data_IF_244924087940
#
_entry.id   IF_244924087940
#
_cell.length_a   1.000
_cell.length_b   1.000
_cell.length_c   1.000
_cell.angle_alpha   90.00
_cell.angle_beta   90.00
_cell.angle_gamma   90.00
#
_symmetry.space_group_name_H-M   'P 1'
#
loop_
_entity.id
_entity.type
_entity.pdbx_description
1 polymer ?
#
# COMPACT_ATOMS: atom_id res chain seq x y z
N UNK A 1 13.17 -25.79 -50.65
CA UNK A 1 13.97 -25.16 -49.21
C UNK A 1 13.47 -25.75 -48.32
N UNK A 2 14.92 -26.86 -47.78
CA UNK A 2 14.52 -27.91 -46.47
C UNK A 2 14.92 -26.58 -45.15
N UNK A 3 13.86 -26.32 -44.51
CA UNK A 3 14.23 -25.07 -43.10
C UNK A 3 15.04 -25.82 -42.46
N UNK A 4 16.24 -25.87 -42.11
CA UNK A 4 17.32 -26.43 -41.29
C UNK A 4 16.51 -26.55 -39.68
N UNK A 5 16.59 -28.36 -39.25
CA UNK A 5 15.29 -28.33 -38.10
C UNK A 5 16.05 -27.73 -36.74
N UNK A 6 17.41 -27.06 -37.24
CA UNK A 6 17.98 -25.69 -35.86
C UNK A 6 17.00 -24.20 -36.17
N UNK A 7 16.20 -23.66 -37.32
CA UNK A 7 16.18 -22.54 -37.71
C UNK A 7 14.46 -22.59 -36.73
N UNK A 8 13.73 -24.09 -36.84
CA UNK A 8 12.67 -24.29 -36.34
C UNK A 8 12.77 -24.45 -34.48
N UNK A 9 13.98 -25.34 -34.04
CA UNK A 9 13.80 -24.95 -32.64
C UNK A 9 14.56 -23.31 -32.39
N UNK A 10 15.07 -22.66 -32.83
CA UNK A 10 15.22 -20.97 -32.48
C UNK A 10 13.83 -20.51 -32.59
N UNK A 11 12.93 -20.94 -33.61
CA UNK A 11 11.80 -19.44 -33.73
C UNK A 11 10.91 -20.62 -32.58
N UNK A 12 10.89 -21.93 -31.93
CA UNK A 12 10.04 -22.10 -30.64
C UNK A 12 10.86 -21.55 -30.09
N UNK A 13 12.07 -21.23 -29.70
CA UNK A 13 12.87 -20.76 -28.36
C UNK A 13 11.99 -19.23 -28.14
N UNK A 14 12.34 -18.47 -29.62
CA UNK A 14 11.75 -16.91 -29.31
C UNK A 14 10.22 -16.74 -29.22
N UNK A 15 9.81 -17.54 -29.65
CA UNK A 15 8.38 -17.68 -29.01
C UNK A 15 7.81 -17.81 -28.07
N UNK A 16 8.39 -18.87 -27.15
CA UNK A 16 8.37 -19.07 -25.85
C UNK A 16 8.71 -18.01 -24.93
N UNK A 17 10.14 -17.01 -25.09
CA UNK A 17 10.17 -16.11 -24.14
C UNK A 17 9.68 -14.91 -24.14
N UNK A 18 7.87 -14.57 -25.85
CA UNK A 18 7.62 -13.57 -25.73
C UNK A 18 6.19 -13.95 -24.64
N UNK A 19 5.92 -15.12 -24.25
CA UNK A 19 4.72 -15.73 -23.76
C UNK A 19 5.08 -15.13 -21.93
N UNK A 20 6.38 -15.15 -21.66
CA UNK A 20 6.67 -14.62 -20.50
C UNK A 20 6.30 -13.18 -20.20
N UNK A 21 6.09 -12.38 -21.05
CA UNK A 21 5.39 -11.16 -20.32
C UNK A 21 4.04 -11.55 -20.02
N UNK A 22 3.52 -12.28 -19.24
CA UNK A 22 2.71 -12.61 -18.16
C UNK A 22 2.50 -11.39 -17.18
N UNK A 23 1.28 -10.42 -17.99
CA UNK A 23 1.09 -8.73 -17.21
C UNK A 23 1.02 -9.21 -15.76
N UNK A 24 2.30 -8.51 -14.90
CA UNK A 24 2.21 -8.28 -13.79
C UNK A 24 1.18 -7.34 -13.59
N UNK A 25 0.16 -7.85 -13.16
CA UNK A 25 -0.51 -7.02 -12.44
C UNK A 25 -0.75 -5.94 -11.83
N UNK A 26 -0.54 -4.43 -11.57
CA UNK A 26 -0.13 -3.40 -10.88
C UNK A 26 -0.76 -3.62 -9.68
N UNK A 27 0.14 -4.13 -8.29
CA UNK A 27 -0.61 -4.50 -7.09
C UNK A 27 -0.63 -3.18 -6.66
N UNK A 28 -1.58 -2.70 -6.11
CA UNK A 28 -2.21 -1.26 -5.54
C UNK A 28 -2.31 -1.15 -3.87
N UNK A 29 -0.82 -1.17 -3.72
CA UNK A 29 -0.59 -0.79 -2.04
C UNK A 29 -0.94 0.43 -1.20
N UNK A 30 -1.92 0.17 -0.32
CA UNK A 30 -2.02 1.01 0.64
C UNK A 30 -1.96 0.82 1.89
N UNK A 31 -1.49 2.18 2.44
CA UNK A 31 -1.10 1.57 3.67
C UNK A 31 -2.21 2.48 4.74
N UNK A 32 -2.45 1.96 5.93
CA UNK A 32 -2.96 2.03 6.81
C UNK A 32 -2.44 2.50 8.37
N UNK A 33 -2.17 3.59 8.48
CA UNK A 33 -1.50 4.20 9.91
C UNK A 33 -2.68 4.59 11.18
N UNK A 34 -3.01 3.50 11.90
CA UNK A 34 -3.94 3.72 13.03
C UNK A 34 -3.25 3.21 14.30
N UNK A 35 -3.83 3.31 15.39
CA UNK A 35 -3.75 2.93 16.55
C UNK A 35 -4.46 1.41 16.86
N UNK A 36 -3.27 0.03 17.14
CA UNK A 36 -3.28 -1.08 17.14
C UNK A 36 -3.38 -1.71 18.17
N UNK A 37 -2.51 -0.65 18.89
CA UNK A 37 -2.40 -0.98 20.80
C UNK A 37 -2.84 0.04 21.36
N UNK A 38 -2.73 -0.03 22.86
CA UNK A 38 -2.64 1.07 23.94
C UNK A 38 -4.44 1.70 23.66
N UNK A 39 -4.33 2.27 24.54
CA UNK A 39 -5.75 3.20 25.02
C UNK A 39 -6.97 3.11 23.30
N UNK A 40 -6.43 3.64 22.63
CA UNK A 40 -7.04 3.72 21.34
C UNK A 40 -7.11 2.66 20.22
N UNK A 41 -6.94 1.57 20.42
CA UNK A 41 -6.70 0.62 19.92
C UNK A 41 -8.43 -0.06 19.41
N UNK A 42 -9.48 0.17 20.36
CA UNK A 42 -10.73 -0.20 19.71
C UNK A 42 -10.98 0.63 18.59
N UNK A 43 -10.64 1.68 18.69
CA UNK A 43 -10.64 2.99 17.06
C UNK A 43 -10.41 1.82 16.07
N UNK A 44 -8.83 2.06 16.24
CA UNK A 44 -7.79 1.43 15.31
C UNK A 44 -8.45 0.05 14.53
N UNK A 45 -8.61 -0.63 15.53
CA UNK A 45 -9.06 -2.45 15.05
C UNK A 45 -10.41 -1.82 14.59
N UNK A 46 -11.56 -1.00 14.94
CA UNK A 46 -12.96 -0.94 14.14
C UNK A 46 -12.54 -0.76 12.61
N UNK A 47 -11.67 0.76 12.33
CA UNK A 47 -11.86 1.36 11.18
C UNK A 47 -11.14 -0.59 10.12
N UNK A 48 -9.91 -0.73 10.92
CA UNK A 48 -9.20 -2.28 9.78
C UNK A 48 -10.75 -2.91 9.53
N UNK A 49 -11.52 -3.64 10.63
CA UNK A 49 -12.93 -4.13 10.35
C UNK A 49 -13.45 -3.35 8.92
N UNK A 50 -13.73 -2.11 8.75
CA UNK A 50 -14.32 -0.96 7.58
C UNK A 50 -13.92 -0.95 6.91
N UNK A 51 -12.33 -0.69 6.63
CA UNK A 51 -11.55 -1.30 5.26
C UNK A 51 -11.83 -2.65 5.10
N UNK A 52 -11.36 -3.59 5.65
CA UNK A 52 -11.29 -4.90 5.31
C UNK A 52 -13.13 -5.06 4.35
N UNK A 53 -14.20 -4.61 5.21
CA UNK A 53 -15.52 -5.04 4.52
C UNK A 53 -15.60 -4.00 3.02
N UNK A 54 -14.89 -2.52 2.98
CA UNK A 54 -14.88 -2.05 1.63
C UNK A 54 -13.75 -2.99 0.55
N UNK A 55 -13.00 -3.46 1.27
CA UNK A 55 -11.74 -4.51 0.41
C UNK A 55 -12.56 -5.29 -0.53
N UNK A 56 -13.51 -6.00 0.58
CA UNK A 56 -14.41 -7.24 -0.04
C UNK A 56 -15.20 -6.55 -0.76
N UNK A 57 -15.91 -5.61 -0.83
CA UNK A 57 -16.91 -5.21 -1.42
C UNK A 57 -16.65 -4.88 -2.98
N UNK A 58 -15.29 -3.52 -2.91
CA UNK A 58 -14.50 -3.87 -3.99
C UNK A 58 -14.39 -5.15 -5.07
N UNK A 59 -14.04 -6.38 -4.72
CA UNK A 59 -13.65 -7.48 -4.95
C UNK A 59 -12.38 -7.41 -6.26
N UNK A 60 -11.85 -6.78 -5.98
CA UNK A 60 -10.34 -6.32 -6.53
C UNK A 60 -9.18 -6.82 -5.90
N UNK A 61 -8.38 -8.52 -6.14
CA UNK A 61 -7.51 -8.70 -6.19
C UNK A 61 -5.95 -7.81 -5.95
N UNK A 62 -5.93 -7.07 -6.74
CA UNK A 62 -4.71 -6.39 -6.64
C UNK A 62 -4.26 -5.18 -5.72
N UNK A 63 -5.24 -5.07 -4.62
CA UNK A 63 -5.73 -4.13 -3.63
C UNK A 63 -4.81 -4.63 -2.34
N UNK A 64 -3.63 -4.49 -2.43
CA UNK A 64 -3.05 -4.95 -0.53
C UNK A 64 -3.07 -3.68 0.10
N UNK A 65 -3.56 -4.29 1.38
CA UNK A 65 -3.44 -3.38 2.68
C UNK A 65 -2.54 -3.52 3.51
N UNK A 66 -1.32 -2.50 3.76
CA UNK A 66 -0.43 -2.94 4.52
C UNK A 66 -0.82 -1.86 6.09
N UNK A 67 -1.11 -2.76 6.96
CA UNK A 67 -0.99 -1.83 8.23
C UNK A 67 -0.14 -1.25 9.24
N UNK A 68 0.00 -0.61 9.86
CA UNK A 68 1.20 -0.23 10.57
C UNK A 68 0.26 0.57 11.85
N UNK A 69 0.93 0.09 12.94
CA UNK A 69 0.67 0.44 14.39
C UNK A 69 1.06 2.10 14.69
N UNK A 70 0.36 2.64 14.79
CA UNK A 70 0.54 4.13 15.35
C UNK A 70 1.21 4.56 16.80
N UNK A 71 0.65 3.51 17.77
CA UNK A 71 0.61 3.52 18.93
C UNK A 71 0.03 5.08 19.54
N UNK A 72 -0.34 5.58 18.47
CA UNK A 72 -0.85 7.22 19.17
C UNK A 72 0.01 8.15 19.33
N UNK A 73 1.22 7.76 18.60
CA UNK A 73 2.48 8.29 18.71
C UNK A 73 2.79 9.18 18.14
N UNK A 74 3.39 10.13 18.05
CA UNK A 74 3.81 11.52 16.53
C UNK A 74 5.32 10.44 16.04
N UNK A 75 5.93 10.29 16.75
CA UNK A 75 7.42 9.69 16.18
C UNK A 75 7.05 8.56 15.79
N UNK A 76 6.61 7.23 16.61
CA UNK A 76 6.09 5.81 16.17
C UNK A 76 5.20 5.82 14.46
N UNK A 77 4.43 7.18 14.43
CA UNK A 77 3.96 7.21 13.46
C UNK A 77 4.56 7.86 11.99
N UNK A 78 5.38 8.66 12.36
CA UNK A 78 6.43 8.88 11.05
C UNK A 78 7.12 7.85 11.11
N UNK A 79 7.95 7.21 11.75
CA UNK A 79 8.53 5.60 11.74
C UNK A 79 7.79 4.85 10.43
N UNK A 80 6.60 4.60 10.66
CA UNK A 80 5.64 3.64 10.32
C UNK A 80 5.39 4.32 8.94
N UNK A 81 5.16 5.42 8.84
CA UNK A 81 4.53 5.72 7.44
C UNK A 81 6.37 5.67 6.56
N UNK A 82 7.34 5.90 7.21
CA UNK A 82 8.47 5.64 6.10
C UNK A 82 9.00 4.11 6.18
N UNK A 83 8.44 2.98 6.84
CA UNK A 83 8.71 2.00 6.01
C UNK A 83 7.58 2.04 5.16
N UNK A 84 6.11 2.39 5.17
CA UNK A 84 5.38 2.22 4.24
C UNK A 84 5.83 2.38 3.04
N UNK A 85 6.52 3.78 2.54
CA UNK A 85 7.45 4.64 2.13
C UNK A 85 8.22 3.77 1.13
N UNK A 86 8.90 2.84 1.98
CA UNK A 86 9.91 1.95 1.52
C UNK A 86 9.00 0.66 0.98
N UNK A 87 8.22 0.26 1.68
CA UNK A 87 7.31 -1.09 0.94
C UNK A 87 6.73 -0.60 -0.65
N UNK A 88 6.87 0.42 -0.44
CA UNK A 88 6.48 1.74 -2.32
C UNK A 88 4.92 1.77 -2.07
N UNK A 89 4.50 2.54 -0.63
CA UNK A 89 2.96 3.34 -0.94
C UNK A 89 3.25 4.05 -1.37
N UNK A 90 2.07 4.45 -1.79
CA UNK A 90 2.31 5.60 -1.84
C UNK A 90 0.92 6.88 -1.30
N UNK A 91 -0.26 5.99 -0.83
CA UNK A 91 -1.60 6.38 -0.87
C UNK A 91 -1.29 5.58 0.94
N UNK A 92 -1.95 6.63 1.63
CA UNK A 92 -2.09 6.28 3.34
C UNK A 92 -3.56 6.50 3.77
N UNK A 93 -3.86 5.66 4.42
CA UNK A 93 -5.46 6.25 5.34
C UNK A 93 -4.81 6.41 6.61
N UNK A 94 -4.99 7.26 7.61
CA UNK A 94 -4.88 7.70 8.42
C UNK A 94 -3.84 9.17 8.44
N UNK A 95 -3.23 9.30 9.55
CA UNK A 95 -3.67 9.30 11.08
C UNK A 95 -4.41 9.39 11.28
N UNK A 96 -5.08 9.08 12.75
CA UNK A 96 -6.85 9.23 12.96
C UNK A 96 -6.64 10.51 13.66
N UNK A 97 -5.20 10.54 14.64
CA UNK A 97 -5.42 11.86 15.23
C UNK A 97 -4.89 12.93 14.81
N UNK A 98 -4.96 14.39 15.42
CA UNK A 98 -3.99 15.16 14.64
C UNK A 98 -2.94 15.55 15.12
N UNK A 99 -2.25 15.17 16.67
CA UNK A 99 -1.11 15.23 16.82
C UNK A 99 0.01 13.74 16.25
N UNK A 100 -0.52 13.08 15.66
CA UNK A 100 0.48 11.99 14.78
C UNK A 100 0.32 12.75 13.11
N UNK A 101 -0.08 14.08 13.09
CA UNK A 101 0.15 14.26 11.66
C UNK A 101 1.74 15.06 11.56
N UNK A 102 1.88 15.37 12.69
CA UNK A 102 2.90 16.98 12.57
C UNK A 102 4.40 16.43 11.90
N UNK A 103 4.96 15.59 12.14
CA UNK A 103 6.16 15.04 10.97
C UNK A 103 5.40 14.22 10.14
N UNK A 104 4.12 14.22 9.15
CA UNK A 104 4.15 13.65 8.01
C UNK A 104 4.28 14.31 6.82
N UNK A 105 4.26 16.08 6.64
CA UNK A 105 4.69 16.58 6.28
C UNK A 105 6.26 16.79 5.48
N UNK A 106 7.12 15.97 6.33
CA UNK A 106 8.33 15.69 5.46
C UNK A 106 8.21 14.54 4.23
N UNK A 107 7.07 13.54 4.58
CA UNK A 107 7.23 12.75 3.22
C UNK A 107 6.30 12.84 1.88
N UNK A 108 6.85 14.08 1.29
CA UNK A 108 6.34 14.50 0.23
C UNK A 108 5.55 13.88 -0.82
N UNK A 109 5.96 12.97 -1.27
CA UNK A 109 6.41 11.60 -1.94
C UNK A 109 4.35 10.82 -1.65
N UNK A 110 4.45 10.67 -0.85
CA UNK A 110 3.16 10.12 -0.65
C UNK A 110 2.13 11.20 0.23
N UNK A 111 0.95 10.74 -0.40
CA UNK A 111 -0.71 11.04 -0.05
C UNK A 111 -1.17 10.48 1.48
N UNK A 112 -1.41 11.45 2.47
CA UNK A 112 -2.01 11.21 3.85
C UNK A 112 -3.68 11.29 3.75
N UNK A 113 -4.01 10.28 3.48
CA UNK A 113 -5.72 10.37 3.80
C UNK A 113 -6.14 10.54 4.91
N UNK A 114 -5.88 11.80 5.90
CA UNK A 114 -6.45 12.15 7.74
C UNK A 114 -7.15 11.92 7.70
N UNK A 115 -7.79 11.12 8.65
CA UNK A 115 -9.01 10.58 9.62
C UNK A 115 -9.49 12.13 10.81
N UNK A 116 -8.81 12.88 10.75
CA UNK A 116 -9.01 13.69 11.54
C UNK A 116 -9.72 15.40 11.23
N UNK A 117 -10.69 15.52 12.16
CA UNK A 117 -11.23 16.68 11.84
C UNK A 117 -10.93 18.23 12.19
N UNK A 118 -9.52 18.07 13.03
CA UNK A 118 -8.93 19.16 13.07
C UNK A 118 -8.32 20.05 11.74
N UNK A 119 -8.77 21.00 11.01
CA UNK A 119 -7.82 21.48 10.09
C UNK A 119 -6.44 22.30 10.76
N UNK A 120 -5.35 21.58 9.89
CA UNK A 120 -4.63 21.73 10.59
C UNK A 120 -4.15 23.24 9.19
N UNK A 121 -3.80 24.52 10.49
CA UNK A 121 -3.68 25.66 9.96
C UNK A 121 -1.91 25.72 9.81
N UNK A 122 -1.68 25.53 8.68
CA UNK A 122 -0.25 26.50 8.22
C UNK A 122 0.11 27.50 8.46
#
# INVERSE_FOLDING_TARGET
MKISSKIIVLLIFISAFNLQKLQAQEEIKIGLLIPLSGKQSDIGKSIVRSVRLAINKIDNSNIQILLKDTENDPVKTLEAAKELGLEGVKVVIGPIFNNNVIYLDELKEMIFLSLTNKNIKN
#
